data_IF_429731364351
#
_entry.id   IF_429731364351
#
_cell.length_a   1.000
_cell.length_b   1.000
_cell.length_c   1.000
_cell.angle_alpha   90.00
_cell.angle_beta   90.00
_cell.angle_gamma   90.00
#
_symmetry.space_group_name_H-M   'P 1'
#
loop_
_entity.id
_entity.type
_entity.pdbx_description
1 polymer ?
#
# COMPACT_ATOMS: atom_id res chain seq x y z
N UNK A 1 49.76 28.51 -10.41
CA UNK A 1 48.85 27.93 -10.41
C UNK A 1 48.05 29.19 -11.37
N UNK A 2 47.03 27.60 -12.37
CA UNK A 2 46.43 28.97 -13.15
C UNK A 2 44.78 29.53 -12.70
N UNK A 3 44.53 30.51 -11.40
CA UNK A 3 43.76 31.17 -10.85
C UNK A 3 42.93 31.34 -12.00
N UNK A 4 43.09 31.81 -12.77
CA UNK A 4 42.43 32.41 -13.81
C UNK A 4 41.31 31.70 -14.61
N UNK A 5 42.10 30.32 -14.58
CA UNK A 5 40.64 29.01 -14.97
C UNK A 5 40.06 28.83 -13.96
N UNK A 6 40.40 28.90 -12.81
CA UNK A 6 39.59 28.17 -11.87
C UNK A 6 37.80 29.61 -11.43
N UNK A 7 38.56 31.10 -11.70
CA UNK A 7 37.43 32.01 -12.01
C UNK A 7 36.21 31.71 -13.14
N UNK A 8 36.94 31.10 -14.40
CA UNK A 8 36.74 31.34 -15.47
C UNK A 8 35.05 30.38 -15.07
N UNK A 9 35.40 28.75 -14.45
CA UNK A 9 34.59 28.07 -14.33
C UNK A 9 33.41 28.38 -12.82
N UNK A 10 34.08 28.64 -12.06
CA UNK A 10 32.91 29.46 -11.09
C UNK A 10 31.87 30.40 -11.53
N UNK A 11 32.53 31.57 -12.63
CA UNK A 11 31.33 32.04 -13.65
C UNK A 11 30.27 31.44 -14.11
N UNK A 12 30.93 29.92 -15.10
CA UNK A 12 30.42 29.37 -15.87
C UNK A 12 29.17 28.68 -15.45
N UNK A 13 29.68 27.81 -14.12
CA UNK A 13 28.93 27.18 -13.30
C UNK A 13 27.60 28.05 -12.56
N UNK A 14 27.86 29.42 -11.94
CA UNK A 14 26.82 30.39 -11.36
C UNK A 14 25.92 30.77 -12.61
N UNK A 15 26.55 31.48 -13.98
CA UNK A 15 25.59 31.47 -14.94
C UNK A 15 24.65 30.45 -15.85
N UNK A 16 25.38 29.20 -15.41
CA UNK A 16 24.39 27.67 -15.65
C UNK A 16 22.99 27.68 -14.74
N UNK A 17 23.90 28.11 -13.26
CA UNK A 17 22.57 28.06 -12.10
C UNK A 17 21.49 28.53 -12.18
N UNK A 18 21.81 30.15 -12.69
CA UNK A 18 21.15 31.38 -12.76
C UNK A 18 19.43 30.99 -13.85
N UNK A 19 20.47 30.05 -15.05
CA UNK A 19 19.41 29.99 -16.25
C UNK A 19 18.94 28.92 -15.88
N UNK A 20 18.73 27.54 -14.94
CA UNK A 20 17.96 26.90 -14.46
C UNK A 20 17.05 26.93 -13.69
N UNK A 21 17.66 28.03 -12.52
CA UNK A 21 16.48 28.77 -11.67
C UNK A 21 15.58 28.98 -11.96
N UNK A 22 15.52 29.94 -13.35
CA UNK A 22 14.66 31.03 -13.90
C UNK A 22 13.65 29.69 -14.60
N UNK A 23 14.08 28.50 -14.93
CA UNK A 23 13.19 27.58 -15.84
C UNK A 23 12.19 26.65 -14.57
N UNK A 24 12.14 27.02 -13.37
CA UNK A 24 11.33 26.36 -12.14
C UNK A 24 9.95 27.15 -12.20
N UNK A 25 9.17 27.20 -12.96
CA UNK A 25 8.03 27.50 -12.73
C UNK A 25 7.47 27.21 -11.45
N UNK A 26 6.82 26.86 -10.34
CA UNK A 26 6.40 26.41 -9.24
C UNK A 26 4.84 26.92 -10.05
N UNK A 27 4.17 25.32 -9.41
CA UNK A 27 2.67 25.27 -10.34
C UNK A 27 1.68 26.06 -9.40
N UNK A 28 0.88 26.38 -10.00
CA UNK A 28 -0.41 26.97 -9.49
C UNK A 28 -1.32 26.03 -8.34
N UNK A 29 -1.86 27.16 -7.27
CA UNK A 29 -2.60 26.65 -6.42
C UNK A 29 -3.51 25.79 -7.08
N UNK A 30 -4.34 25.89 -7.85
CA UNK A 30 -5.54 25.28 -8.41
C UNK A 30 -4.67 23.89 -8.86
N UNK A 31 -3.19 23.59 -9.75
CA UNK A 31 -2.57 22.82 -10.38
C UNK A 31 -2.27 21.87 -9.45
N UNK A 32 -2.37 22.40 -8.24
CA UNK A 32 -1.66 21.10 -6.90
C UNK A 32 -2.64 20.55 -6.51
N UNK A 33 -3.50 21.28 -6.27
CA UNK A 33 -4.82 20.58 -5.59
C UNK A 33 -5.85 19.65 -6.45
N UNK A 34 -5.67 20.16 -7.84
CA UNK A 34 -5.57 19.17 -8.90
C UNK A 34 -5.21 17.52 -9.04
N UNK A 35 -3.98 17.70 -8.67
CA UNK A 35 -2.48 16.91 -8.77
C UNK A 35 -3.07 16.20 -7.20
N UNK A 36 -3.33 16.65 -6.39
CA UNK A 36 -3.86 16.23 -4.84
C UNK A 36 -5.09 14.85 -5.00
N UNK A 37 -5.85 15.73 -5.57
CA UNK A 37 -7.13 14.99 -5.76
C UNK A 37 -7.15 13.98 -6.38
N UNK A 38 -6.44 13.89 -7.51
CA UNK A 38 -6.13 12.89 -8.47
C UNK A 38 -5.10 11.44 -7.79
N UNK A 39 -4.14 11.96 -7.26
CA UNK A 39 -3.20 10.93 -6.52
C UNK A 39 -4.30 10.69 -4.99
N UNK A 40 -4.60 11.19 -4.46
CA UNK A 40 -6.45 10.40 -3.96
C UNK A 40 -6.96 9.67 -3.81
N UNK A 41 -7.26 9.47 -5.55
CA UNK A 41 -8.19 9.06 -6.15
C UNK A 41 -7.50 7.42 -6.68
N UNK A 42 -6.52 7.52 -7.25
CA UNK A 42 -5.21 6.40 -7.71
C UNK A 42 -5.14 5.54 -5.91
N UNK A 43 -4.71 6.51 -5.09
CA UNK A 43 -4.44 5.65 -3.76
C UNK A 43 -5.78 5.00 -3.20
N UNK A 44 -6.66 5.61 -3.13
CA UNK A 44 -8.19 5.08 -2.96
C UNK A 44 -8.32 4.02 -4.10
N UNK A 45 -8.24 3.99 -5.20
CA UNK A 45 -8.77 2.85 -6.11
C UNK A 45 -7.51 1.23 -5.97
N UNK A 46 -6.46 1.47 -5.67
CA UNK A 46 -4.97 0.88 -4.97
C UNK A 46 -5.60 0.53 -3.26
N UNK A 47 -6.62 0.86 -3.03
CA UNK A 47 -6.88 0.22 -1.45
C UNK A 47 -7.77 -0.68 -1.29
N UNK A 48 -8.90 -0.01 -2.52
CA UNK A 48 -10.04 -1.06 -2.46
C UNK A 48 -9.41 -2.61 -3.05
N UNK A 49 -9.20 -2.95 -4.59
CA UNK A 49 -8.17 -3.30 -5.40
C UNK A 49 -7.45 -4.30 -4.13
N UNK A 50 -6.71 -3.89 -3.38
CA UNK A 50 -5.87 -4.47 -1.81
C UNK A 50 -7.24 -5.18 -1.09
N UNK A 51 -7.77 -4.62 -0.73
CA UNK A 51 -8.81 -5.39 0.06
C UNK A 51 -9.68 -6.43 -0.79
N UNK A 52 -9.87 -6.07 -1.85
CA UNK A 52 -10.83 -6.65 -2.72
C UNK A 52 -9.79 -8.48 -2.83
N UNK A 53 -8.39 -8.23 -3.05
CA UNK A 53 -8.06 -9.43 -3.15
C UNK A 53 -7.99 -10.46 -1.91
N UNK A 54 -7.99 -9.67 -0.60
CA UNK A 54 -8.00 -10.11 0.75
C UNK A 54 -9.04 -11.41 0.82
N UNK A 55 -10.73 -10.74 0.51
CA UNK A 55 -11.34 -11.00 0.30
C UNK A 55 -11.55 -12.26 -0.54
N UNK A 56 -10.87 -11.98 -2.06
CA UNK A 56 -10.89 -13.43 -2.91
C UNK A 56 -9.97 -14.55 -2.51
N UNK A 57 -9.03 -14.40 -1.55
CA UNK A 57 -8.37 -15.15 -1.26
C UNK A 57 -9.33 -16.06 0.24
N UNK A 58 -9.60 -15.44 0.80
CA UNK A 58 -10.27 -15.95 1.88
C UNK A 58 -11.49 -16.52 1.42
N UNK A 59 -12.84 -15.71 0.10
CA UNK A 59 -13.21 -16.91 -0.40
C UNK A 59 -12.82 -18.47 -0.77
N UNK A 60 -11.60 -18.19 -1.85
CA UNK A 60 -11.22 -19.40 -2.56
C UNK A 60 -10.85 -20.23 -1.22
N UNK A 61 -10.36 -19.97 0.27
CA UNK A 61 -9.76 -20.53 1.16
C UNK A 61 -11.14 -21.48 2.00
N UNK A 62 -12.24 -20.39 1.75
CA UNK A 62 -13.60 -21.45 2.47
C UNK A 62 -14.11 -22.07 1.88
N UNK A 63 -13.81 -21.83 -0.02
CA UNK A 63 -14.35 -23.33 -0.66
C UNK A 63 -13.77 -24.18 -0.78
N UNK A 64 -12.01 -24.49 -0.43
CA UNK A 64 -11.54 -25.18 -0.21
C UNK A 64 -11.72 -25.80 1.02
N UNK A 65 -12.10 -25.43 2.20
CA UNK A 65 -12.19 -25.90 3.70
C UNK A 65 -13.11 -26.88 2.70
N UNK A 66 -14.77 -26.56 2.75
CA UNK A 66 -15.73 -26.95 2.39
C UNK A 66 -15.73 -28.38 1.17
N UNK A 67 -14.68 -28.27 0.25
CA UNK A 67 -14.38 -29.45 -0.50
C UNK A 67 -13.37 -30.38 0.54
N UNK A 68 -12.27 -29.78 1.60
CA UNK A 68 -12.02 -30.97 2.19
C UNK A 68 -12.86 -31.49 3.16
N UNK A 69 -13.72 -30.89 4.04
CA UNK A 69 -14.81 -31.57 4.71
C UNK A 69 -15.67 -32.28 3.84
N UNK A 70 -15.78 -32.03 2.65
CA UNK A 70 -16.81 -33.09 1.64
C UNK A 70 -15.83 -34.82 1.75
N UNK A 71 -14.47 -34.22 1.67
CA UNK A 71 -13.74 -35.74 1.43
C UNK A 71 -13.09 -36.16 2.67
N UNK A 72 -13.75 -36.13 3.88
CA UNK A 72 -13.57 -36.04 5.15
C UNK A 72 -12.02 -36.10 5.81
N UNK A 73 -11.30 -34.96 4.68
CA UNK A 73 -10.12 -34.75 5.59
C UNK A 73 -10.25 -33.34 6.50
N UNK A 74 -9.66 -33.21 7.49
CA UNK A 74 -9.88 -32.13 8.56
C UNK A 74 -8.20 -31.14 8.05
N UNK A 75 -8.42 -30.28 7.76
CA UNK A 75 -7.81 -28.42 7.88
C UNK A 75 -7.98 -28.04 8.97
N UNK A 76 -6.78 -28.26 9.90
CA UNK A 76 -6.48 -27.06 11.00
C UNK A 76 -5.99 -25.38 10.59
N UNK A 77 -6.59 -25.16 9.87
CA UNK A 77 -6.27 -23.62 9.08
C UNK A 77 -7.76 -22.95 8.91
N UNK A 78 -7.78 -22.00 10.48
CA UNK A 78 -9.64 -21.80 10.97
C UNK A 78 -9.88 -20.21 10.13
N UNK A 79 -9.02 -19.52 9.48
CA UNK A 79 -8.83 -18.02 9.21
C UNK A 79 -7.84 -17.20 8.57
N UNK A 80 -7.71 -15.87 8.25
CA UNK A 80 -6.29 -15.78 7.95
C UNK A 80 -5.77 -14.75 8.96
N UNK A 81 -4.46 -14.83 8.95
CA UNK A 81 -3.62 -14.20 10.19
C UNK A 81 -3.24 -12.96 9.12
N UNK A 82 -2.87 -11.88 9.31
CA UNK A 82 -1.91 -10.98 9.18
C UNK A 82 -0.71 -11.01 8.59
N UNK A 83 0.27 -12.40 8.67
CA UNK A 83 1.23 -12.66 8.00
C UNK A 83 0.75 -13.48 6.76
N UNK A 84 -0.45 -13.88 6.20
CA UNK A 84 -1.09 -14.25 4.90
C UNK A 84 -1.28 -13.21 4.50
N UNK A 85 -1.78 -12.20 4.68
CA UNK A 85 -2.01 -10.84 3.77
C UNK A 85 -0.75 -9.87 3.51
N UNK A 86 0.18 -10.17 4.90
CA UNK A 86 1.41 -9.67 4.35
C UNK A 86 2.21 -10.18 3.35
N UNK A 87 2.12 -11.54 3.20
CA UNK A 87 2.41 -12.60 1.79
C UNK A 87 1.87 -12.19 0.73
N UNK A 88 0.72 -11.87 0.57
CA UNK A 88 -0.43 -11.95 -0.45
C UNK A 88 0.14 -10.54 -0.84
N UNK A 89 0.45 -9.58 -0.40
CA UNK A 89 0.05 -7.84 -1.00
C UNK A 89 1.94 -7.34 -1.14
N UNK A 90 2.24 -8.18 -0.22
CA UNK A 90 3.75 -7.79 -0.29
C UNK A 90 3.88 -6.76 0.52
N UNK A 91 3.50 -6.17 1.82
CA UNK A 91 3.33 -5.07 2.56
C UNK A 91 3.71 -5.05 3.74
N UNK A 92 3.81 -4.00 4.61
CA UNK A 92 4.65 -4.59 6.60
C UNK A 92 3.31 -5.05 6.76
N UNK A 93 3.53 -5.49 8.04
CA UNK A 93 2.52 -5.85 9.19
C UNK A 93 1.28 -4.73 9.40
N UNK A 94 2.26 -3.62 9.60
CA UNK A 94 1.62 -2.28 9.97
C UNK A 94 0.23 -1.99 8.79
N UNK A 95 0.70 -2.07 7.54
CA UNK A 95 -0.06 -1.81 6.18
C UNK A 95 -1.22 -3.08 6.28
N UNK A 96 -1.01 -4.54 6.78
CA UNK A 96 -1.85 -5.25 6.41
C UNK A 96 -2.88 -5.24 7.68
N UNK A 97 -2.40 -4.86 8.83
CA UNK A 97 -3.51 -4.97 9.71
C UNK A 97 -4.59 -3.16 9.36
N UNK A 98 -3.60 -2.41 8.76
CA UNK A 98 -4.53 -1.27 8.10
C UNK A 98 -6.09 -2.12 7.32
N UNK A 99 -5.73 -2.69 6.18
CA UNK A 99 -6.82 -3.07 5.59
C UNK A 99 -7.51 -4.13 5.80
N UNK A 100 -6.81 -4.73 6.80
CA UNK A 100 -7.87 -5.92 7.85
C UNK A 100 -9.18 -5.07 8.63
N UNK A 101 -8.51 -4.05 9.41
CA UNK A 101 -9.10 -3.02 10.19
C UNK A 101 -10.17 -2.04 9.36
N UNK A 102 -10.09 -1.90 8.38
CA UNK A 102 -11.04 -1.09 7.10
C UNK A 102 -12.08 -1.81 6.75
N UNK A 103 -11.32 -3.22 6.66
CA UNK A 103 -12.38 -4.26 6.18
C UNK A 103 -13.55 -5.02 7.60
N UNK A 104 -12.57 -4.77 8.31
CA UNK A 104 -13.67 -4.99 9.64
C UNK A 104 -14.49 -4.23 9.94
N UNK A 105 -14.52 -3.00 9.95
CA UNK A 105 -15.26 -1.44 10.01
C UNK A 105 -16.38 -1.81 9.33
N UNK A 106 -15.66 -2.47 7.74
CA UNK A 106 -16.70 -2.42 6.83
C UNK A 106 -17.95 -3.79 7.21
N UNK A 107 -17.74 -4.44 8.18
CA UNK A 107 -18.12 -5.37 8.75
C UNK A 107 -18.37 -6.98 7.29
N UNK A 108 -17.13 -6.80 6.63
CA UNK A 108 -17.09 -7.75 5.87
C UNK A 108 -15.98 -9.28 6.47
N UNK A 109 -15.40 -8.76 7.26
CA UNK A 109 -14.55 -9.92 8.05
C UNK A 109 -14.68 -9.59 9.49
N UNK A 110 -14.60 -10.24 10.59
CA UNK A 110 -14.55 -10.35 11.95
C UNK A 110 -12.97 -10.96 12.40
N UNK A 111 -12.32 -9.94 13.13
CA UNK A 111 -11.54 -10.49 13.84
C UNK A 111 -11.61 -11.57 15.35
N UNK A 112 -11.05 -12.78 15.53
CA UNK A 112 -11.22 -13.77 16.69
C UNK A 112 -9.46 -13.55 17.03
N UNK A 113 -9.57 -12.99 18.38
CA UNK A 113 -8.99 -13.60 19.28
C UNK A 113 -8.54 -11.37 19.49
N UNK A 114 -7.73 -11.05 20.39
CA UNK A 114 -7.66 -10.22 21.27
C UNK A 114 -5.84 -9.16 20.49
N UNK A 115 -5.08 -10.20 20.50
CA UNK A 115 -3.52 -9.66 20.61
C UNK A 115 -2.91 -11.18 20.23
N UNK A 116 -1.81 -10.89 19.36
CA UNK A 116 -0.46 -11.96 19.27
C UNK A 116 -0.67 -12.99 18.54
N UNK A 117 0.09 -14.36 18.74
CA UNK A 117 -0.34 -15.40 17.45
C UNK A 117 -1.82 -15.76 17.50
N UNK A 118 -2.21 -15.95 18.14
CA UNK A 118 -3.41 -16.32 18.03
C UNK A 118 -4.70 -15.25 17.54
N UNK A 119 -4.18 -14.40 16.48
CA UNK A 119 -5.25 -13.43 16.05
C UNK A 119 -5.28 -14.09 14.84
N UNK A 120 -6.68 -14.39 13.88
CA UNK A 120 -7.15 -14.12 12.76
C UNK A 120 -8.17 -13.84 12.38
N UNK A 121 -8.93 -13.51 11.24
CA UNK A 121 -9.80 -13.11 10.52
C UNK A 121 -10.64 -14.09 9.96
N UNK A 122 -12.10 -14.00 10.28
CA UNK A 122 -13.03 -14.99 9.21
C UNK A 122 -13.96 -14.51 8.72
N UNK A 123 -14.14 -14.66 7.53
CA UNK A 123 -15.46 -14.19 7.00
C UNK A 123 -16.68 -13.66 8.09
N UNK A 124 -17.73 -12.75 7.29
CA UNK A 124 -19.18 -12.73 8.56
C UNK A 124 -19.96 -12.95 7.31
#
# INVERSE_FOLDING_TARGET
MNYLILIIVALVSFAIGRKTAKTFSPKSADELDDIRAEAHEALSERTENRKEKILEMMNIEAVHQKELKSCDVIDHKTGITCSDVEKLLDVSSQTAVKYLNELEKEEKIEQIGTSGRGVYYVLK
#
